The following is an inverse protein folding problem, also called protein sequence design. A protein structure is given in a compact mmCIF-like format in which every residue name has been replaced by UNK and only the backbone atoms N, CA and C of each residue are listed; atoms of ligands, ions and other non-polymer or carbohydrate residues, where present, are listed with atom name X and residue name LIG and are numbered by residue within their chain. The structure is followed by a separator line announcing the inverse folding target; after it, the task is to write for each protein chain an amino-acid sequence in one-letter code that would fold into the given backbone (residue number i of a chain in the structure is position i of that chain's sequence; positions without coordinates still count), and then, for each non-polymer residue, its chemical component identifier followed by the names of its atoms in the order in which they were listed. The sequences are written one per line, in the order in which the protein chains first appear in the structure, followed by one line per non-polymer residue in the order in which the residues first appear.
data_IF_325861456023
#
_entry.id   IF_325861456023
#
_cell.length_a   1.000
_cell.length_b   1.000
_cell.length_c   1.000
_cell.angle_alpha   90.00
_cell.angle_beta   90.00
_cell.angle_gamma   90.00
#
_symmetry.space_group_name_H-M   'P 1'
#
loop_
_entity.id
_entity.type
_entity.pdbx_description
1 polymer ?
#
# COMPACT_ATOMS: atom_id res chain seq x y z
N UNK A 1 -20.70 2.65 5.68
CA UNK A 1 -21.20 2.54 4.12
C UNK A 1 -20.00 1.12 3.92
N UNK A 2 -20.29 0.25 3.55
CA UNK A 2 -19.50 -0.74 2.54
C UNK A 2 -19.17 -0.76 1.34
N UNK A 3 -17.93 -1.00 1.36
CA UNK A 3 -16.84 -0.78 -0.09
C UNK A 3 -15.47 -1.27 0.12
N UNK A 4 -14.69 -0.52 -0.36
CA UNK A 4 -13.54 -0.42 -0.13
C UNK A 4 -12.42 0.91 -0.55
N UNK A 5 -11.44 1.14 0.12
CA UNK A 5 -10.55 2.22 0.00
C UNK A 5 -9.48 1.54 -1.33
N UNK A 6 -9.26 3.42 -1.61
CA UNK A 6 -7.91 3.78 -2.33
C UNK A 6 -7.54 4.76 -1.65
N UNK A 7 -5.59 4.67 -1.98
CA UNK A 7 -5.04 5.39 -1.48
C UNK A 7 -3.83 5.64 -2.86
N UNK A 8 -4.25 6.83 -2.97
CA UNK A 8 -3.68 7.51 -4.60
C UNK A 8 -2.18 7.73 -4.16
N UNK A 9 -1.22 7.96 -5.19
CA UNK A 9 0.26 8.35 -5.39
C UNK A 9 0.23 9.33 -3.72
N UNK A 10 -0.40 10.00 -3.80
CA UNK A 10 -0.30 11.69 -3.86
C UNK A 10 -0.26 11.32 -1.55
N UNK A 11 -1.18 10.28 -1.80
CA UNK A 11 -1.95 9.47 -0.44
C UNK A 11 -3.05 10.00 0.06
N UNK A 12 -3.78 10.76 -0.76
CA UNK A 12 -4.91 10.64 -0.61
C UNK A 12 -5.75 9.53 -0.65
N UNK A 13 -6.86 9.39 0.51
CA UNK A 13 -7.39 8.26 0.68
C UNK A 13 -9.17 8.56 0.03
N UNK A 14 -9.51 7.76 -0.63
CA UNK A 14 -11.25 7.44 -1.37
C UNK A 14 -11.53 6.59 -0.73
N UNK A 15 -13.04 6.48 -0.30
CA UNK A 15 -13.62 5.77 -0.32
C UNK A 15 -14.74 5.26 -1.21
N UNK A 16 -14.81 3.80 -1.46
CA UNK A 16 -15.35 3.21 -3.05
C UNK A 16 -16.38 2.57 -2.23
N UNK A 17 -17.69 3.27 -2.74
CA UNK A 17 -18.74 2.03 -2.04
C UNK A 17 -19.75 1.38 -2.95
N UNK A 18 -18.87 0.63 -4.03
CA UNK A 18 -18.98 -0.13 -5.09
C UNK A 18 -18.40 -1.65 -4.20
N UNK A 19 -19.20 -2.61 -4.36
CA UNK A 19 -18.53 -4.11 -3.73
C UNK A 19 -17.03 -4.57 -4.98
N UNK A 20 -15.92 -4.80 -4.13
CA UNK A 20 -14.88 -4.78 -4.83
C UNK A 20 -14.83 -6.46 -5.75
N UNK A 21 -14.43 -5.97 -6.67
CA UNK A 21 -14.17 -7.18 -7.69
C UNK A 21 -12.50 -7.16 -8.23
N UNK A 22 -12.15 -7.99 -8.53
CA UNK A 22 -10.98 -8.62 -8.94
C UNK A 22 -10.58 -7.24 -10.41
N UNK A 23 -11.76 -6.91 -10.80
CA UNK A 23 -11.58 -6.22 -12.04
C UNK A 23 -11.40 -4.93 -11.42
N UNK A 24 -11.89 -4.49 -10.52
CA UNK A 24 -12.51 -2.82 -9.98
C UNK A 24 -10.94 -2.65 -9.58
N UNK A 25 -10.35 -4.07 -8.48
CA UNK A 25 -8.81 -3.67 -8.03
C UNK A 25 -7.89 -3.67 -8.90
N UNK A 26 -8.21 -4.28 -10.31
CA UNK A 26 -7.43 -3.97 -11.62
C UNK A 26 -6.35 -3.04 -12.15
N UNK A 27 -8.14 -2.50 -12.28
CA UNK A 27 -8.20 -0.93 -12.83
C UNK A 27 -7.35 0.29 -11.73
N UNK A 28 -7.86 -0.20 -10.17
CA UNK A 28 -7.52 1.05 -9.55
C UNK A 28 -5.94 0.69 -9.27
N UNK A 29 -5.37 -0.41 -8.91
CA UNK A 29 -3.81 -0.62 -8.71
C UNK A 29 -3.01 -0.63 -10.01
N UNK A 30 -3.55 -1.10 -10.91
CA UNK A 30 -2.99 -2.01 -12.14
C UNK A 30 -2.82 -3.05 -12.67
N UNK A 31 -2.22 -3.67 -14.09
CA UNK A 31 -2.64 -4.46 -14.70
C UNK A 31 -2.39 -6.11 -14.19
N UNK A 32 -1.61 -5.60 -12.88
CA UNK A 32 -0.51 -6.96 -12.20
C UNK A 32 -0.27 -6.50 -10.79
N UNK A 33 -1.41 -7.26 -10.13
CA UNK A 33 -0.84 -6.79 -8.57
C UNK A 33 -0.66 -7.99 -7.96
N UNK A 34 0.02 -7.38 -6.15
CA UNK A 34 0.06 -8.42 -5.69
C UNK A 34 -0.76 -8.29 -4.39
N UNK A 35 -1.20 -9.38 -3.38
CA UNK A 35 -1.94 -9.44 -2.49
C UNK A 35 -0.94 -9.22 -1.27
N UNK A 36 -1.47 -8.06 -0.66
CA UNK A 36 -0.74 -8.23 1.04
C UNK A 36 -1.48 -8.27 2.51
N UNK A 37 -1.29 -8.85 2.60
CA UNK A 37 -1.92 -10.14 3.98
C UNK A 37 -2.10 -8.89 5.29
N UNK A 38 -3.09 -8.34 5.51
CA UNK A 38 -3.08 -7.58 6.64
C UNK A 38 -3.69 -8.24 7.68
N UNK A 39 -3.46 -8.32 9.00
CA UNK A 39 -4.44 -8.41 10.07
C UNK A 39 -6.17 -8.24 10.16
N UNK A 40 -6.95 -8.65 11.13
CA UNK A 40 -7.99 -8.45 11.35
C UNK A 40 -8.87 -9.23 10.17
N UNK A 41 -8.77 -9.72 9.12
CA UNK A 41 -9.77 -9.90 7.72
C UNK A 41 -9.37 -8.95 6.94
N UNK A 42 -8.40 -8.00 6.75
CA UNK A 42 -7.94 -6.99 5.99
C UNK A 42 -7.07 -7.82 4.87
N UNK A 43 -6.93 -6.83 3.20
CA UNK A 43 -6.01 -7.47 2.58
C UNK A 43 -5.98 -5.62 1.92
N UNK A 44 -4.32 -5.56 1.79
CA UNK A 44 -3.96 -4.64 0.73
C UNK A 44 -3.75 -5.35 -0.61
N UNK A 45 -4.09 -4.29 -2.02
CA UNK A 45 -3.32 -4.45 -3.01
C UNK A 45 -2.85 -3.54 -3.31
N UNK A 46 -1.76 -4.22 -4.52
CA UNK A 46 -0.40 -3.23 -4.60
C UNK A 46 -0.24 -3.80 -6.54
N UNK A 47 0.41 -2.79 -7.41
CA UNK A 47 1.32 -2.88 -8.34
C UNK A 47 2.28 -3.55 -8.40
N UNK A 48 2.38 -5.01 -8.78
CA UNK A 48 3.33 -5.87 -8.61
C UNK A 48 4.71 -5.49 -9.86
N UNK A 49 4.13 -5.20 -10.66
CA UNK A 49 5.20 -4.76 -11.65
C UNK A 49 5.11 -2.79 -11.22
N UNK A 50 4.96 -2.55 -10.40
CA UNK A 50 5.43 -0.84 -10.58
C UNK A 50 6.81 -0.79 -10.34
N UNK A 51 7.54 -1.63 -9.83
CA UNK A 51 8.75 -1.36 -10.22
C UNK A 51 9.52 -1.42 -11.26
N UNK A 52 8.74 -2.60 -12.10
CA UNK A 52 9.01 -2.63 -13.52
C UNK A 52 8.59 -1.33 -14.31
N UNK A 53 7.30 -0.69 -13.75
CA UNK A 53 7.30 0.29 -14.81
C UNK A 53 7.73 1.84 -14.19
N UNK A 54 8.95 1.68 -13.38
CA UNK A 54 8.84 2.78 -12.74
C UNK A 54 8.46 3.73 -12.04
N UNK A 55 7.01 3.30 -11.80
CA UNK A 55 5.93 3.98 -10.69
C UNK A 55 6.60 4.76 -9.68
N UNK A 56 6.28 5.15 -9.18
CA UNK A 56 6.75 6.41 -7.75
C UNK A 56 6.34 5.68 -6.64
N UNK A 57 7.10 5.11 -5.44
CA UNK A 57 6.42 4.89 -4.15
C UNK A 57 5.36 5.64 -3.44
N UNK A 58 4.40 5.38 -3.11
CA UNK A 58 3.41 5.94 -2.25
C UNK A 58 3.74 5.86 -1.33
N UNK A 59 4.25 6.93 -0.51
CA UNK A 59 4.78 6.80 0.80
C UNK A 59 3.59 6.49 1.77
N UNK A 60 2.94 7.46 1.97
CA UNK A 60 1.79 6.81 3.17
C UNK A 60 0.97 5.78 2.14
N UNK A 61 0.71 5.22 1.43
CA UNK A 61 0.00 3.67 0.84
C UNK A 61 1.00 2.94 1.69
N UNK A 62 2.51 3.04 1.96
CA UNK A 62 3.20 2.01 2.23
C UNK A 62 3.50 1.84 3.83
N UNK A 63 3.70 3.40 3.74
CA UNK A 63 3.30 3.44 5.59
C UNK A 63 1.89 2.81 6.13
N UNK A 64 1.21 3.21 5.74
CA UNK A 64 -0.36 2.58 5.77
C UNK A 64 -0.57 0.95 5.90
N UNK A 65 0.32 0.47 4.97
CA UNK A 65 0.23 -1.00 5.14
C UNK A 65 1.18 -1.33 6.44
N UNK A 66 2.12 -1.17 6.38
CA UNK A 66 2.90 -1.32 7.12
C UNK A 66 2.34 -1.16 8.84
N UNK A 67 1.73 0.08 8.62
CA UNK A 67 0.83 0.56 10.32
C UNK A 67 -0.43 -0.43 10.64
N UNK A 68 -0.52 -1.13 9.32
CA UNK A 68 -1.48 -2.01 9.69
C UNK A 68 -1.40 -3.97 9.72
N UNK A 69 0.24 -3.60 9.58
CA UNK A 69 0.77 -4.94 9.90
C UNK A 69 1.29 -5.62 9.12
N UNK A 70 1.65 -4.66 7.87
CA UNK A 70 2.57 -5.49 6.67
C UNK A 70 3.87 -5.22 6.97
N UNK A 71 4.68 -6.03 5.94
CA UNK A 71 5.82 -6.14 6.10
C UNK A 71 6.76 -5.18 5.49
N UNK A 72 7.68 -4.64 5.89
CA UNK A 72 8.07 -3.19 5.54
C UNK A 72 8.82 -3.50 4.22
N UNK A 73 8.45 -3.16 3.39
CA UNK A 73 8.53 -3.22 1.94
C UNK A 73 7.97 -1.45 1.35
N UNK A 74 8.73 -0.90 0.37
CA UNK A 74 8.26 0.48 -0.44
C UNK A 74 6.88 -0.53 -1.55
N UNK A 75 6.00 0.03 -1.65
CA UNK A 75 5.03 0.31 -2.48
C UNK A 75 4.93 1.16 -3.28
N UNK A 76 4.77 0.72 -4.89
CA UNK A 76 4.70 1.48 -6.58
C UNK A 76 2.95 1.94 -6.78
N UNK A 77 3.00 2.71 -6.82
CA UNK A 77 1.61 2.97 -7.49
C UNK A 77 0.06 3.02 -6.34
N UNK A 78 -0.86 3.04 -6.24
CA UNK A 78 -1.97 3.48 -5.49
C UNK A 78 -1.94 1.88 -5.11
N UNK A 79 -2.78 1.87 -3.88
CA UNK A 79 -2.71 1.07 -2.88
C UNK A 79 -4.30 0.80 -2.75
N UNK A 80 -4.50 -0.24 -2.89
CA UNK A 80 -5.97 -0.88 -2.40
C UNK A 80 -6.31 -1.63 -1.56
N UNK A 81 -7.39 -1.10 -0.39
CA UNK A 81 -7.18 -1.82 0.92
C UNK A 81 -9.28 -2.52 0.87
N UNK A 82 -9.26 -3.85 0.80
CA UNK A 82 -10.64 -4.65 1.02
C UNK A 82 -10.62 -5.16 2.11
N UNK A 83 -11.80 -6.01 2.65
CA UNK A 83 -11.82 -7.00 3.52
C UNK A 83 -11.77 -8.05 3.08
N UNK A 84 -11.24 -9.12 3.89
CA UNK A 84 -10.76 -10.41 3.46
C UNK A 84 -11.39 -11.92 4.00
N UNK A 85 -12.44 -12.96 3.11
CA UNK A 85 -12.70 -13.95 4.13
C UNK A 85 -11.77 -15.38 3.30
N UNK A 86 -11.58 -16.13 4.04
CA UNK A 86 -10.95 -17.61 2.78
C UNK A 86 -11.75 -17.98 2.35
N UNK A 87 -13.20 -17.80 2.55
CA UNK A 87 -13.70 -18.65 1.29
C UNK A 87 -14.45 -17.87 -0.05
N UNK A 88 -14.02 -16.54 0.09
CA UNK A 88 -14.13 -15.78 -0.81
C UNK A 88 -13.12 -14.48 -1.60
N UNK A 89 -12.34 -14.69 -1.13
CA UNK A 89 -10.57 -13.63 -0.94
C UNK A 89 -11.26 -11.97 -0.59
N UNK A 90 -11.74 -11.53 -1.82
CA UNK A 90 -12.39 -10.63 -1.36
C UNK A 90 -13.53 -10.12 -1.09
N UNK A 91 -13.80 -9.44 0.28
CA UNK A 91 -14.37 -8.95 0.50
C UNK A 91 -14.92 -7.63 0.70
N UNK A 92 -16.15 -6.95 1.17
CA UNK A 92 -16.14 -5.42 1.50
C UNK A 92 -15.84 -5.39 2.83
N UNK A 93 -14.89 -4.12 3.03
CA UNK A 93 -14.95 -3.65 4.38
C UNK A 93 -16.36 -2.91 5.12
N UNK A 94 -16.50 -3.61 6.25
CA UNK A 94 -17.62 -2.92 7.20
C UNK A 94 -17.08 -2.01 7.79
N UNK A 95 -18.24 -1.17 8.48
CA UNK A 95 -17.80 0.00 9.12
C UNK A 95 -17.05 0.27 9.82
N UNK A 96 -16.54 -1.02 10.53
CA UNK A 96 -15.32 -0.99 12.09
C UNK A 96 -14.08 -1.04 11.02
N UNK A 97 -13.65 -1.85 10.25
CA UNK A 97 -12.53 -1.70 9.45
C UNK A 97 -12.30 -0.95 8.87
N UNK A 98 -13.46 -0.09 7.82
CA UNK A 98 -12.82 1.12 7.30
C UNK A 98 -12.41 1.88 8.18
N UNK A 99 -13.35 2.03 9.57
CA UNK A 99 -12.98 3.71 10.35
C UNK A 99 -11.52 2.99 11.14
N UNK A 100 -11.13 1.77 11.37
CA UNK A 100 -9.55 1.61 11.60
C UNK A 100 -8.51 2.34 10.77
N UNK A 101 -9.01 1.65 8.86
CA UNK A 101 -7.99 2.19 7.89
C UNK A 101 -8.02 3.79 7.71
N UNK A 102 -9.44 4.28 8.11
CA UNK A 102 -9.11 6.27 7.64
C UNK A 102 -8.59 6.16 9.23
N UNK A 103 -8.91 5.84 10.60
CA UNK A 103 -8.27 6.30 11.43
C UNK A 103 -6.56 6.29 11.37
N UNK A 104 -5.98 5.13 10.95
CA UNK A 104 -4.72 4.81 10.90
C UNK A 104 -3.80 6.13 9.78
N UNK A 105 -4.68 6.01 8.69
CA UNK A 105 -4.84 6.61 7.65
C UNK A 105 -4.06 8.13 8.27
N UNK A 106 -5.25 8.71 9.09
CA UNK A 106 -4.93 9.88 9.30
C UNK A 106 -4.04 10.59 10.14
N UNK A 107 -3.76 9.33 11.05
CA UNK A 107 -2.52 9.28 12.10
C UNK A 107 -1.45 8.89 11.12
N UNK A 108 -0.94 8.70 10.22
CA UNK A 108 0.30 8.36 9.22
C UNK A 108 0.31 9.81 8.61
N UNK A 109 -0.77 10.69 7.83
CA UNK A 109 -0.95 11.51 7.76
C UNK A 109 -0.47 12.99 8.67
N UNK A 110 -1.05 13.03 9.58
CA UNK A 110 -0.23 14.06 10.66
C UNK A 110 0.73 13.54 11.13
N UNK A 111 1.25 12.49 11.40
CA UNK A 111 3.22 12.39 11.66
C UNK A 111 3.86 12.73 10.76
N UNK A 112 3.39 12.59 9.49
CA UNK A 112 4.03 12.89 8.31
C UNK A 112 4.22 14.31 8.17
N UNK A 113 2.97 15.38 8.44
CA UNK A 113 3.06 16.70 8.34
C UNK A 113 3.27 17.70 9.77
N UNK A 114 4.03 16.73 10.77
CA UNK A 114 4.44 17.55 12.01
C UNK A 114 6.15 17.18 11.83
N UNK A 115 6.64 18.12 12.17
CA UNK A 115 7.94 18.35 12.32
C UNK A 115 8.17 18.20 13.84
N UNK A 116 7.59 17.85 14.74
CA UNK A 116 7.93 17.84 16.49
C UNK A 116 7.82 16.57 16.44
N UNK A 117 9.28 15.96 16.98
CA UNK A 117 9.40 15.01 18.02
C UNK A 117 8.80 14.60 19.41
N UNK A 118 8.84 13.41 19.69
CA UNK A 118 8.14 13.09 21.26
C UNK A 118 6.92 12.27 21.11
N UNK A 119 6.63 11.97 19.63
CA UNK A 119 5.22 11.00 20.00
C UNK A 119 6.17 9.43 18.99
N UNK A 120 6.29 8.18 19.89
CA UNK A 120 6.86 6.95 19.14
C UNK A 120 6.28 6.75 17.75
N UNK A 121 5.30 6.75 17.75
CA UNK A 121 4.22 6.50 16.60
C UNK A 121 4.70 7.64 15.36
N UNK A 122 4.64 8.69 15.81
CA UNK A 122 5.14 9.76 14.19
C UNK A 122 6.47 9.72 13.96
N UNK A 123 7.56 9.50 14.89
CA UNK A 123 8.53 8.94 14.69
C UNK A 123 9.02 8.02 13.67
N UNK A 124 8.13 6.73 14.39
CA UNK A 124 8.45 5.69 13.17
C UNK A 124 8.00 5.63 12.02
N UNK A 125 7.00 6.38 11.72
CA UNK A 125 6.03 6.62 10.66
C UNK A 125 7.05 7.54 9.55
N UNK A 126 7.59 8.47 10.33
CA UNK A 126 8.91 9.09 9.45
C UNK A 126 9.88 8.78 9.12
N UNK A 127 10.45 7.84 10.13
CA UNK A 127 11.69 6.83 9.95
C UNK A 127 11.52 6.08 8.69
N UNK A 128 10.00 5.64 8.39
CA UNK A 128 9.92 4.09 7.62
C UNK A 128 9.52 5.24 5.73
N UNK A 129 8.70 5.91 6.83
CA UNK A 129 8.75 7.13 5.45
C UNK A 129 10.22 7.34 4.58
N UNK A 130 10.86 8.04 5.62
CA UNK A 130 12.43 7.89 5.14
C UNK A 130 12.63 6.73 4.09
N UNK A 131 12.59 5.47 4.89
CA UNK A 131 12.97 4.66 3.95
C UNK A 131 12.70 4.27 2.67
N UNK A 132 11.37 4.27 2.72
CA UNK A 132 10.72 4.21 1.38
C UNK A 132 10.82 5.35 0.82
N UNK A 133 10.83 6.41 0.77
CA UNK A 133 11.61 7.36 -0.21
C UNK A 133 12.78 7.08 -0.59
N UNK A 134 13.81 6.75 0.21
CA UNK A 134 15.03 6.82 -0.07
C UNK A 134 15.45 5.06 -0.68
N UNK A 135 14.56 3.86 -0.32
CA UNK A 135 14.69 2.79 -1.43
C UNK A 135 15.10 2.78 -2.68
N UNK A 136 16.04 1.75 -2.79
CA UNK A 136 16.52 2.14 -4.42
C UNK A 136 15.16 1.19 -5.31
N UNK A 137 15.19 1.86 -6.51
CA UNK A 137 14.32 1.06 -7.39
C UNK A 137 14.72 -0.16 -7.68
N UNK A 138 14.27 -1.41 -7.78
CA UNK A 138 14.57 -2.77 -8.33
C UNK A 138 15.33 -2.55 -9.47
N UNK A 139 16.42 -2.87 -9.78
CA UNK A 139 16.97 -3.40 -10.81
C UNK A 139 16.99 -4.98 -11.35
N UNK A 140 16.29 -5.26 -12.45
CA UNK A 140 16.68 -6.63 -13.14
C UNK A 140 18.06 -6.75 -13.83
N UNK A 141 19.16 -7.69 -13.63
CA UNK A 141 20.14 -7.70 -14.30
C UNK A 141 19.61 -9.09 -15.22
N UNK A 142 19.41 -9.08 -16.22
CA UNK A 142 19.08 -10.12 -16.88
C UNK A 142 20.66 -10.79 -17.19
N UNK A 143 21.04 -12.07 -16.58
CA UNK A 143 22.37 -12.72 -16.96
C UNK A 143 22.02 -13.41 -18.11
N UNK A 144 22.82 -13.12 -19.46
CA UNK A 144 22.75 -13.81 -20.68
C UNK A 144 23.65 -14.83 -20.17
N UNK A 145 23.41 -16.17 -20.32
CA UNK A 145 24.71 -17.23 -20.62
C UNK A 145 25.84 -16.47 -22.15
N UNK A 146 26.84 -16.80 -21.61
CA UNK A 146 27.58 -16.01 -22.88
C UNK A 146 28.15 -15.26 -23.31
N UNK A 147 27.87 -14.46 -22.93
CA UNK A 147 28.91 -12.61 -23.19
C UNK A 147 29.50 -12.09 -22.42
N UNK A 148 30.82 -12.33 -22.87
CA UNK A 148 31.40 -11.20 -22.33
C UNK A 148 31.66 -9.86 -22.44
N UNK A 149 32.59 -9.11 -20.82
CA UNK A 149 32.20 -8.08 -20.72
C UNK A 149 32.98 -7.23 -22.24
N UNK A 150 32.30 -6.46 -22.68
CA UNK A 150 32.94 -5.36 -23.74
C UNK A 150 33.30 -4.36 -23.23
#
# INVERSE_FOLDING_TARGET
MSGYVVVDVDGTLTHHPATPTSDLIREAVGNWWAMVHLPSGLMGWVDDDGHIKALDYNVVGSVLLMALGAGHMPYAGPVVITGWHPAVEIVELDADREHVVKAVHARVCAALACSAGGDEFADAVRETAALVRSAPRPTITVAVPGGEPS
#
